data_IF_898084352355
#
_entry.id   IF_898084352355
#
_cell.length_a   1.000
_cell.length_b   1.000
_cell.length_c   1.000
_cell.angle_alpha   90.00
_cell.angle_beta   90.00
_cell.angle_gamma   90.00
#
_symmetry.space_group_name_H-M   'P 1'
#
loop_
_entity.id
_entity.type
_entity.pdbx_description
1 polymer ?
#
# COMPACT_ATOMS: atom_id res chain seq x y z
N UNK A 1 -9.18 -52.15 2.26
CA UNK A 1 -8.29 -51.48 2.69
C UNK A 1 -7.75 -50.02 1.76
N UNK A 2 -7.18 -51.00 0.92
CA UNK A 2 -5.81 -50.40 -0.56
C UNK A 2 -6.77 -49.55 -0.98
N UNK A 3 -7.64 -50.16 -1.67
CA UNK A 3 -9.07 -49.42 -2.32
C UNK A 3 -9.54 -47.74 -1.92
N UNK A 4 -9.65 -47.94 -0.49
CA UNK A 4 -10.11 -46.49 0.60
C UNK A 4 -8.74 -45.36 0.58
N UNK A 5 -7.28 -46.50 0.36
CA UNK A 5 -6.31 -45.32 0.43
C UNK A 5 -6.03 -44.36 -0.95
N UNK A 6 -6.15 -45.45 -1.90
CA UNK A 6 -6.04 -44.94 -3.26
C UNK A 6 -6.93 -43.30 -3.65
N UNK A 7 -8.27 -43.78 -3.46
CA UNK A 7 -9.26 -42.70 -3.49
C UNK A 7 -8.72 -41.44 -2.65
N UNK A 8 -8.73 -41.78 -1.34
CA UNK A 8 -7.98 -40.52 -0.55
C UNK A 8 -6.80 -39.95 -1.42
N UNK A 9 -5.63 -40.54 -1.39
CA UNK A 9 -4.55 -40.05 -2.48
C UNK A 9 -4.46 -39.89 -3.29
N UNK A 10 -5.87 -39.72 -4.43
CA UNK A 10 -5.96 -39.36 -5.71
C UNK A 10 -7.05 -38.38 -5.52
N UNK A 11 -8.02 -37.83 -4.35
CA UNK A 11 -8.38 -36.61 -3.53
C UNK A 11 -7.57 -35.50 -3.37
N UNK A 12 -6.82 -36.25 -2.54
CA UNK A 12 -5.71 -34.90 -2.27
C UNK A 12 -4.82 -34.56 -3.03
N UNK A 13 -4.66 -35.70 -4.00
CA UNK A 13 -3.85 -34.71 -4.86
C UNK A 13 -4.42 -33.83 -5.93
N UNK A 14 -5.88 -34.34 -6.11
CA UNK A 14 -6.47 -33.57 -7.08
C UNK A 14 -6.69 -32.03 -6.82
N UNK A 15 -7.09 -31.80 -5.20
CA UNK A 15 -7.35 -31.21 -4.41
C UNK A 15 -5.92 -30.04 -4.58
N UNK A 16 -4.47 -30.56 -4.29
CA UNK A 16 -3.34 -30.00 -4.61
C UNK A 16 -3.28 -29.29 -5.57
N UNK A 17 -3.63 -30.05 -6.82
CA UNK A 17 -3.46 -29.62 -7.84
C UNK A 17 -4.38 -28.68 -8.31
N UNK A 18 -5.82 -28.57 -8.19
CA UNK A 18 -6.70 -27.28 -7.91
C UNK A 18 -5.99 -26.24 -7.35
N UNK A 19 -5.43 -26.21 -6.24
CA UNK A 19 -5.10 -25.30 -5.80
C UNK A 19 -4.05 -24.34 -6.32
N UNK A 20 -2.60 -25.37 -6.69
CA UNK A 20 -1.88 -24.73 -7.82
C UNK A 20 -2.64 -24.23 -8.85
N UNK A 21 -3.58 -24.51 -9.67
CA UNK A 21 -3.79 -24.25 -10.58
C UNK A 21 -4.51 -22.93 -10.58
N UNK A 22 -4.84 -23.12 -9.13
CA UNK A 22 -6.26 -21.85 -9.01
C UNK A 22 -4.70 -20.37 -8.66
N UNK A 23 -3.93 -21.10 -8.01
CA UNK A 23 -2.94 -19.96 -7.49
C UNK A 23 -1.96 -19.22 -8.78
N UNK A 24 -1.72 -20.13 -9.98
CA UNK A 24 -1.18 -19.72 -11.47
C UNK A 24 -2.35 -18.97 -12.19
N UNK A 25 -3.71 -19.44 -11.86
CA UNK A 25 -4.34 -18.54 -12.71
C UNK A 25 -4.57 -16.93 -12.28
N UNK A 26 -4.64 -17.03 -10.68
CA UNK A 26 -4.43 -15.38 -10.08
C UNK A 26 -3.44 -14.84 -10.25
N UNK A 27 -2.06 -15.41 -10.62
CA UNK A 27 -1.18 -14.86 -10.92
C UNK A 27 -0.64 -14.23 -12.25
N UNK A 28 -1.71 -15.22 -13.04
CA UNK A 28 -1.79 -14.57 -14.53
C UNK A 28 -2.58 -13.73 -15.16
N UNK A 29 -3.67 -13.48 -13.83
CA UNK A 29 -5.10 -12.75 -13.97
C UNK A 29 -5.00 -11.31 -14.06
N UNK A 30 -3.37 -10.44 -13.95
CA UNK A 30 -3.45 -9.16 -14.16
C UNK A 30 -3.43 -8.27 -12.40
N UNK A 31 -4.20 -9.56 -11.47
CA UNK A 31 -4.75 -8.68 -10.57
C UNK A 31 -3.63 -8.20 -9.72
N UNK A 32 -2.61 -7.49 -10.06
CA UNK A 32 -1.32 -7.00 -9.67
C UNK A 32 -1.68 -6.24 -8.71
N UNK A 33 -2.50 -5.69 -8.01
CA UNK A 33 -3.45 -5.07 -7.03
C UNK A 33 -3.27 -5.66 -5.96
N UNK A 34 -3.05 -7.22 -6.02
CA UNK A 34 -3.27 -8.16 -4.61
C UNK A 34 -1.40 -8.37 -4.25
N UNK A 35 -0.69 -8.17 -5.22
CA UNK A 35 0.57 -8.16 -4.23
C UNK A 35 1.81 -7.10 -3.55
N UNK A 36 0.58 -5.91 -3.31
CA UNK A 36 0.59 -4.73 -2.64
C UNK A 36 0.46 -5.20 -1.32
N UNK A 37 -0.44 -5.91 -1.23
CA UNK A 37 -1.67 -6.11 -0.37
C UNK A 37 -1.66 -7.35 0.36
N UNK A 38 -1.07 -8.36 0.72
CA UNK A 38 -1.22 -9.25 1.76
C UNK A 38 -0.68 -8.89 2.68
N UNK A 39 0.28 -7.81 3.17
CA UNK A 39 0.98 -7.87 4.72
C UNK A 39 -0.01 -6.18 5.47
N UNK A 40 -0.73 -5.42 4.93
CA UNK A 40 -1.31 -4.51 5.50
C UNK A 40 -2.73 -5.14 5.89
N UNK A 41 -2.87 -5.68 6.95
CA UNK A 41 -3.64 -6.36 7.81
C UNK A 41 -4.03 -4.93 8.31
N UNK A 42 -4.69 -3.90 8.20
CA UNK A 42 -5.39 -3.14 8.58
C UNK A 42 -6.97 -3.72 8.54
N UNK A 43 -6.93 -4.34 8.95
CA UNK A 43 -9.01 -4.16 9.25
C UNK A 43 -9.52 -2.98 8.94
N UNK A 44 -9.87 -2.24 8.18
CA UNK A 44 -10.29 -1.32 7.84
C UNK A 44 -11.85 -1.26 8.33
N UNK A 45 -11.68 -0.48 9.68
CA UNK A 45 -12.78 -0.19 10.23
C UNK A 45 -14.38 -0.58 9.20
N UNK A 46 -15.03 -0.83 10.60
CA UNK A 46 -16.33 -1.28 10.51
C UNK A 46 -17.05 0.24 9.90
N UNK A 47 -17.30 0.46 8.45
CA UNK A 47 -18.21 1.48 8.31
C UNK A 47 -19.26 1.89 8.65
N UNK A 48 -20.11 1.06 9.57
CA UNK A 48 -21.46 1.60 10.12
C UNK A 48 -21.10 2.25 11.15
N UNK A 49 -20.31 2.49 11.80
CA UNK A 49 -20.07 3.12 12.96
C UNK A 49 -19.84 4.35 13.02
N UNK A 50 -19.61 4.75 12.05
CA UNK A 50 -18.66 6.27 11.35
C UNK A 50 -19.55 7.33 10.81
N UNK A 51 -21.18 7.35 11.28
CA UNK A 51 -21.84 8.45 10.90
C UNK A 51 -21.73 10.01 12.26
N UNK A 52 -21.07 10.67 11.72
CA UNK A 52 -21.10 12.27 11.96
C UNK A 52 -19.92 12.49 12.25
N UNK A 53 -18.23 11.86 12.19
CA UNK A 53 -17.23 12.89 12.41
C UNK A 53 -16.63 12.45 10.59
N UNK A 54 -17.47 11.97 9.86
CA UNK A 54 -16.13 11.57 8.39
C UNK A 54 -15.78 13.46 7.76
N UNK A 55 -17.23 14.03 7.91
CA UNK A 55 -17.18 15.12 6.95
C UNK A 55 -16.06 16.05 7.44
N UNK A 56 -15.53 16.42 8.76
CA UNK A 56 -14.80 17.18 9.45
C UNK A 56 -13.29 16.52 9.09
N UNK A 57 -13.14 15.05 9.27
CA UNK A 57 -11.75 14.26 8.70
C UNK A 57 -11.83 14.43 7.17
N UNK A 58 -13.02 14.56 6.16
CA UNK A 58 -12.96 14.91 4.87
C UNK A 58 -12.42 16.05 4.39
N UNK A 59 -12.88 17.20 5.26
CA UNK A 59 -11.72 18.55 4.63
C UNK A 59 -10.73 18.50 5.27
N UNK A 60 -9.78 17.45 5.93
CA UNK A 60 -8.92 17.51 6.56
C UNK A 60 -7.74 17.16 5.58
N UNK A 61 -8.19 15.98 4.71
CA UNK A 61 -7.34 15.22 3.69
C UNK A 61 -7.22 16.35 2.66
N UNK A 62 -6.50 15.39 1.99
CA UNK A 62 -5.94 16.80 0.63
C UNK A 62 -7.15 16.32 -0.86
N UNK A 63 -7.89 17.00 -1.24
CA UNK A 63 -9.01 17.06 -2.44
C UNK A 63 -8.09 16.52 -2.93
N UNK A 64 -7.93 15.50 -3.22
CA UNK A 64 -7.88 14.85 -5.23
C UNK A 64 -8.92 15.22 -6.16
N UNK A 65 -8.54 16.04 -6.99
CA UNK A 65 -9.16 16.36 -7.63
C UNK A 65 -9.88 15.14 -8.84
N UNK A 66 -10.90 14.84 -8.08
CA UNK A 66 -11.63 13.79 -8.86
C UNK A 66 -12.30 14.44 -10.32
N UNK A 67 -11.97 14.62 -11.57
CA UNK A 67 -12.54 15.24 -12.98
C UNK A 67 -13.84 14.78 -13.11
N UNK A 68 -14.86 15.56 -12.22
CA UNK A 68 -16.87 15.24 -12.83
C UNK A 68 -16.76 13.94 -12.27
N UNK A 69 -16.39 13.04 -11.27
CA UNK A 69 -16.88 12.38 -10.60
C UNK A 69 -17.49 12.58 -9.12
N UNK A 70 -18.18 12.08 -8.72
CA UNK A 70 -18.56 12.19 -7.13
C UNK A 70 -18.73 10.79 -6.46
N UNK A 71 -17.42 10.67 -5.14
CA UNK A 71 -17.13 10.00 -4.20
C UNK A 71 -18.00 9.65 -3.31
N UNK A 72 -19.23 9.93 -3.19
CA UNK A 72 -20.08 10.33 -2.37
C UNK A 72 -21.23 9.32 -2.76
N UNK A 73 -21.47 9.46 -3.77
CA UNK A 73 -22.57 8.75 -5.14
C UNK A 73 -22.01 7.44 -4.92
N UNK A 74 -20.61 7.24 -5.36
CA UNK A 74 -20.24 6.08 -5.78
C UNK A 74 -19.92 5.14 -3.82
N UNK A 75 -19.81 5.45 -2.82
CA UNK A 75 -19.81 5.31 -1.60
C UNK A 75 -21.12 4.37 -1.16
N UNK A 76 -22.06 5.49 -1.77
CA UNK A 76 -23.41 5.03 -1.92
C UNK A 76 -24.07 3.66 -2.67
N UNK A 77 -23.06 3.48 -3.78
CA UNK A 77 -23.32 2.27 -4.43
C UNK A 77 -24.25 3.26 -5.11
N UNK A 78 -24.42 4.15 -6.03
CA UNK A 78 -25.17 4.60 -7.23
C UNK A 78 -24.41 4.29 -8.31
N UNK A 79 -25.53 3.40 -9.45
CA UNK A 79 -24.50 2.32 -10.01
C UNK A 79 -24.43 3.58 -11.65
N UNK A 80 -24.77 4.84 -11.42
CA UNK A 80 -25.01 5.82 -12.46
C UNK A 80 -23.38 6.40 -12.53
N UNK A 81 -23.08 6.90 -10.97
CA UNK A 81 -21.84 7.58 -11.13
C UNK A 81 -20.72 6.43 -11.06
N UNK A 82 -20.86 4.66 -10.50
CA UNK A 82 -19.76 3.79 -10.84
C UNK A 82 -19.99 3.96 -12.46
N UNK A 83 -20.97 3.79 -13.20
CA UNK A 83 -20.75 3.88 -14.69
C UNK A 83 -20.05 4.83 -15.28
N UNK A 84 -19.91 6.15 -14.66
CA UNK A 84 -19.56 7.39 -15.18
C UNK A 84 -17.96 7.04 -14.74
N UNK A 85 -17.85 7.34 -13.56
CA UNK A 85 -15.96 6.76 -13.26
C UNK A 85 -15.72 5.63 -13.77
N UNK A 86 -15.96 4.38 -14.15
CA UNK A 86 -15.22 3.78 -15.39
C UNK A 86 -15.18 3.84 -16.35
N UNK A 87 -15.70 5.31 -17.05
CA UNK A 87 -15.90 5.84 -18.50
C UNK A 87 -14.61 7.12 -18.35
N UNK A 88 -13.96 7.02 -17.08
CA UNK A 88 -12.95 8.28 -16.86
C UNK A 88 -11.43 7.35 -17.49
N UNK A 89 -11.47 7.89 -18.56
CA UNK A 89 -9.60 7.50 -18.82
C UNK A 89 -8.56 8.75 -18.65
N UNK A 90 -8.75 9.06 -17.81
CA UNK A 90 -8.01 9.96 -17.48
C UNK A 90 -7.24 10.20 -15.94
N UNK A 91 -6.35 8.96 -15.89
CA UNK A 91 -5.73 9.12 -14.52
C UNK A 91 -4.23 9.73 -14.91
N UNK A 92 -4.19 11.06 -14.56
CA UNK A 92 -3.06 11.65 -14.68
C UNK A 92 -1.69 10.73 -13.76
N UNK A 93 -1.27 9.88 -14.70
CA UNK A 93 0.03 9.08 -14.14
C UNK A 93 1.04 9.81 -14.10
N UNK A 94 2.17 9.99 -12.77
CA UNK A 94 3.39 10.43 -12.90
C UNK A 94 4.26 9.29 -13.15
N UNK A 95 5.61 9.43 -14.09
CA UNK A 95 6.15 8.48 -14.68
C UNK A 95 7.26 8.46 -13.07
N UNK A 96 7.74 6.84 -13.30
CA UNK A 96 8.66 7.11 -11.61
C UNK A 96 9.46 8.17 -11.88
N UNK A 97 10.56 7.99 -12.67
CA UNK A 97 11.78 8.94 -12.71
C UNK A 97 11.42 10.23 -12.46
N UNK A 98 10.43 10.98 -12.68
CA UNK A 98 9.81 11.76 -12.21
C UNK A 98 9.88 12.51 -10.40
N UNK A 99 10.09 11.02 -10.06
CA UNK A 99 9.84 11.44 -8.40
C UNK A 99 10.84 12.29 -7.68
N UNK A 100 12.05 12.28 -8.37
CA UNK A 100 13.31 12.50 -8.29
C UNK A 100 13.70 14.00 -8.17
N UNK A 101 12.59 14.44 -9.47
CA UNK A 101 12.63 15.91 -9.83
C UNK A 101 11.37 16.42 -8.82
N UNK A 102 10.69 16.11 -8.58
CA UNK A 102 9.42 16.41 -7.35
C UNK A 102 9.69 16.32 -5.88
N UNK A 103 10.51 15.65 -5.56
CA UNK A 103 11.22 15.28 -4.08
C UNK A 103 12.46 16.63 -3.67
N UNK A 104 12.73 17.15 -4.68
CA UNK A 104 13.78 18.17 -4.55
C UNK A 104 13.67 19.41 -3.47
N UNK A 105 12.26 19.45 -3.04
CA UNK A 105 11.49 20.49 -2.46
C UNK A 105 10.94 19.96 -1.60
N UNK A 106 11.02 19.63 -0.40
CA UNK A 106 10.14 19.01 0.30
C UNK A 106 9.22 19.62 1.04
N UNK A 107 9.37 21.03 1.23
CA UNK A 107 8.40 22.13 1.14
C UNK A 107 7.24 21.79 0.41
N UNK A 108 7.59 21.48 -0.91
CA UNK A 108 6.60 21.86 -2.21
C UNK A 108 5.67 19.73 -2.24
N UNK A 109 6.60 19.05 -1.92
CA UNK A 109 6.66 17.96 -1.68
C UNK A 109 5.59 17.76 -0.87
N UNK A 110 6.12 18.23 0.44
CA UNK A 110 5.10 17.38 1.74
C UNK A 110 3.62 18.22 1.36
N UNK A 111 2.93 19.11 0.75
CA UNK A 111 2.30 20.03 0.50
C UNK A 111 0.81 19.37 -0.65
N UNK A 112 1.88 18.66 -0.98
CA UNK A 112 1.07 17.35 -2.55
C UNK A 112 -0.79 16.95 -1.69
N UNK A 113 0.01 16.48 -0.32
CA UNK A 113 -1.36 16.38 0.28
C UNK A 113 -0.82 15.21 1.68
N UNK A 114 0.80 15.45 2.23
CA UNK A 114 0.95 14.97 3.46
C UNK A 114 0.17 15.62 4.49
N UNK A 115 -0.62 14.63 5.54
CA UNK A 115 -0.65 15.80 7.31
C UNK A 115 0.52 15.51 7.49
N UNK A 116 0.73 17.23 8.14
CA UNK A 116 1.84 18.17 9.01
C UNK A 116 1.74 17.73 10.32
N UNK A 117 0.53 17.87 10.72
CA UNK A 117 0.74 17.77 12.25
C UNK A 117 -0.29 16.66 12.39
N UNK A 118 -0.62 16.19 13.46
CA UNK A 118 -1.38 15.00 14.50
C UNK A 118 -2.45 15.23 14.14
N UNK A 119 -3.64 14.46 14.18
CA UNK A 119 -4.95 14.54 13.72
C UNK A 119 -6.33 15.27 15.42
N UNK A 120 -5.18 14.38 16.21
CA UNK A 120 -5.44 14.66 17.66
C UNK A 120 -4.60 14.40 18.72
N UNK A 121 -4.64 14.94 19.74
CA UNK A 121 -4.16 14.85 21.12
C UNK A 121 -3.74 13.11 21.12
N UNK A 122 -5.26 12.15 20.91
CA UNK A 122 -5.14 10.65 21.22
C UNK A 122 -4.17 9.67 20.09
N UNK A 123 -4.00 10.62 18.68
CA UNK A 123 -3.17 9.90 17.91
C UNK A 123 -1.94 10.53 18.06
N UNK A 124 -1.64 11.61 18.35
CA UNK A 124 -0.43 11.66 19.02
C UNK A 124 0.58 11.05 20.28
N UNK A 125 -0.76 10.23 21.24
CA UNK A 125 -0.04 10.03 22.38
C UNK A 125 0.01 8.26 22.06
N UNK A 126 -0.19 7.71 20.89
CA UNK A 126 -0.30 6.86 20.42
C UNK A 126 0.39 6.35 19.12
N UNK A 127 2.18 6.53 18.68
CA UNK A 127 2.87 6.36 18.01
C UNK A 127 2.56 5.08 17.15
N UNK A 128 2.38 4.53 15.91
CA UNK A 128 2.52 3.65 15.77
C UNK A 128 3.17 3.14 14.12
N UNK A 129 4.15 2.10 14.17
CA UNK A 129 5.37 1.66 13.43
C UNK A 129 4.69 1.08 12.67
N UNK A 130 5.13 1.08 10.60
CA UNK A 130 4.37 0.68 9.70
C UNK A 130 6.15 0.07 9.06
N UNK A 131 5.57 -1.32 8.29
CA UNK A 131 6.51 -1.83 7.48
C UNK A 131 5.91 -1.99 6.28
N UNK A 132 6.50 -1.55 5.23
CA UNK A 132 5.87 -1.48 3.70
C UNK A 132 7.34 -2.06 2.88
N UNK A 133 6.71 -3.59 2.43
CA UNK A 133 7.71 -3.94 1.01
C UNK A 133 7.43 -3.46 -0.34
N UNK A 134 8.30 -3.06 -0.67
CA UNK A 134 8.05 -2.25 -2.19
C UNK A 134 8.52 -2.82 -3.20
N UNK A 135 8.36 -3.08 -4.34
CA UNK A 135 8.77 -4.06 -5.58
C UNK A 135 8.65 -3.07 -6.73
N UNK A 136 7.26 -2.29 -6.88
CA UNK A 136 7.16 -1.35 -8.21
C UNK A 136 6.20 -0.21 -7.43
N UNK A 137 6.33 0.60 -8.78
CA UNK A 137 5.43 1.70 -8.72
C UNK A 137 4.91 2.63 -7.61
N UNK A 138 5.63 4.26 -8.10
CA UNK A 138 6.26 4.98 -7.24
C UNK A 138 4.79 5.97 -6.80
N UNK A 139 4.27 5.78 -7.78
CA UNK A 139 2.80 6.57 -8.21
C UNK A 139 2.02 5.85 -6.61
N UNK A 140 1.42 4.47 -6.91
CA UNK A 140 1.05 3.65 -5.60
C UNK A 140 1.24 3.41 -4.42
N UNK A 141 2.58 3.72 -4.57
CA UNK A 141 3.42 3.97 -3.12
C UNK A 141 2.92 5.14 -2.40
N UNK A 142 3.22 6.50 -3.58
CA UNK A 142 3.12 7.71 -2.85
C UNK A 142 1.59 7.82 -2.27
N UNK A 143 1.13 7.15 -3.21
CA UNK A 143 -0.85 7.41 -3.02
C UNK A 143 -0.90 6.58 -1.33
N UNK A 144 -0.43 5.66 -1.20
CA UNK A 144 -0.38 4.71 0.27
C UNK A 144 0.16 5.54 1.24
N UNK A 145 1.52 6.33 0.74
CA UNK A 145 1.95 7.10 2.41
C UNK A 145 1.69 8.20 2.36
N UNK A 146 0.62 8.79 1.02
CA UNK A 146 -0.46 10.12 1.56
C UNK A 146 -1.25 10.23 2.14
N UNK A 147 -1.77 8.65 2.04
CA UNK A 147 -3.18 8.23 2.47
C UNK A 147 -3.00 7.60 4.40
N UNK A 148 -1.91 7.27 3.92
CA UNK A 148 -1.52 6.88 6.21
C UNK A 148 0.03 7.28 6.94
N UNK A 149 0.35 8.21 6.05
CA UNK A 149 1.32 8.85 6.93
C UNK A 149 0.92 9.91 7.48
N UNK A 150 1.03 9.92 8.95
CA UNK A 150 1.60 11.08 10.19
C UNK A 150 2.87 11.30 10.69
N UNK A 151 3.14 12.78 11.12
CA UNK A 151 4.39 12.95 11.61
C UNK A 151 4.46 12.08 13.04
N UNK A 152 4.19 11.60 13.76
CA UNK A 152 4.13 11.05 15.17
C UNK A 152 4.58 9.32 14.65
N UNK A 153 3.90 9.09 13.58
CA UNK A 153 4.14 7.39 13.30
C UNK A 153 5.68 7.28 12.60
N UNK A 154 6.47 6.15 12.51
CA UNK A 154 7.14 5.51 12.34
C UNK A 154 7.47 4.86 10.91
N UNK A 155 7.70 4.78 9.61
CA UNK A 155 7.94 4.25 8.43
C UNK A 155 9.11 3.50 8.08
N UNK A 156 9.45 2.12 8.17
CA UNK A 156 10.05 1.78 7.19
C UNK A 156 10.28 1.34 5.67
N UNK A 157 10.09 1.62 4.90
CA UNK A 157 10.16 1.04 3.80
C UNK A 157 11.55 0.02 3.00
N UNK A 158 10.86 -1.21 2.85
CA UNK A 158 11.66 -2.44 2.65
C UNK A 158 11.89 -2.11 0.83
N UNK A 159 12.65 -1.71 -0.18
CA UNK A 159 12.55 -1.64 -1.14
C UNK A 159 13.42 -2.72 -1.61
N UNK A 160 12.87 -3.84 -2.73
CA UNK A 160 13.37 -5.17 -3.37
C UNK A 160 14.59 -4.23 -4.14
N UNK A 161 15.33 -5.51 -4.02
CA UNK A 161 17.00 -5.49 -4.79
C UNK A 161 16.71 -5.13 -6.40
N UNK A 162 16.13 -6.21 -6.63
CA UNK A 162 15.32 -6.83 -7.34
C UNK A 162 14.37 -5.31 -8.56
N UNK A 163 14.10 -4.56 -7.56
CA UNK A 163 13.55 -2.92 -8.40
C UNK A 163 14.27 -2.16 -9.40
N UNK A 164 13.96 -1.80 -10.14
CA UNK A 164 14.57 -0.99 -11.51
C UNK A 164 14.57 0.47 -10.14
N UNK A 165 15.98 1.09 -11.21
CA UNK A 165 16.81 2.19 -10.35
C UNK A 165 15.51 3.32 -9.94
N UNK A 166 14.92 3.54 -11.49
CA UNK A 166 13.95 4.77 -10.98
C UNK A 166 13.44 4.82 -9.83
N UNK A 167 12.92 3.48 -9.31
CA UNK A 167 12.30 3.51 -8.01
C UNK A 167 13.01 3.58 -6.79
N UNK A 168 13.67 2.97 -7.08
CA UNK A 168 14.83 3.25 -5.71
C UNK A 168 15.39 4.27 -5.43
N UNK A 169 15.81 4.68 -6.54
CA UNK A 169 16.27 6.42 -6.18
C UNK A 169 14.67 7.18 -6.04
N UNK A 170 14.11 7.22 -6.58
CA UNK A 170 12.66 7.84 -6.29
C UNK A 170 12.04 7.73 -5.03
N UNK A 171 12.28 6.68 -4.20
CA UNK A 171 12.08 5.96 -2.58
C UNK A 171 12.80 6.82 -2.15
N UNK A 172 14.30 6.69 -2.28
CA UNK A 172 15.01 7.45 -1.52
C UNK A 172 14.87 8.86 -1.24
N UNK A 173 14.46 9.41 -2.49
CA UNK A 173 14.73 11.37 -2.60
C UNK A 173 13.10 11.66 -2.14
N UNK A 174 11.89 10.61 -1.71
CA UNK A 174 10.88 10.75 -1.14
C UNK A 174 11.46 10.90 0.29
N UNK A 175 11.53 9.62 0.67
CA UNK A 175 12.05 9.21 2.37
C UNK A 175 12.81 10.50 3.14
N UNK A 176 13.55 10.79 1.89
CA UNK A 176 14.49 12.32 2.48
C UNK A 176 13.62 13.76 2.62
N UNK A 177 12.05 13.81 2.39
CA UNK A 177 11.25 14.83 3.04
C UNK A 177 11.23 14.70 3.89
N UNK A 178 11.40 13.35 4.72
CA UNK A 178 10.16 12.90 5.96
C UNK A 178 11.37 12.44 6.97
N UNK A 179 11.26 13.49 8.33
CA UNK A 179 12.39 12.52 9.30
C UNK A 179 12.13 11.07 10.07
N UNK A 180 10.75 10.41 9.71
CA UNK A 180 10.27 9.46 10.50
C UNK A 180 10.15 8.13 9.38
N UNK A 181 10.60 8.86 7.74
CA UNK A 181 10.69 7.45 6.87
C UNK A 181 11.69 6.73 6.55
N UNK A 182 12.10 5.52 7.46
CA UNK A 182 13.22 4.81 7.07
C UNK A 182 13.63 3.96 5.83
N UNK A 183 14.09 3.95 4.86
CA UNK A 183 14.51 3.31 3.69
C UNK A 183 15.29 1.89 4.08
N UNK A 184 15.28 0.77 3.84
CA UNK A 184 16.21 -0.39 4.29
C UNK A 184 16.34 -0.92 2.35
N UNK A 185 16.51 -2.29 2.02
CA UNK A 185 16.63 -3.22 1.05
C UNK A 185 17.66 -4.34 0.96
N UNK A 186 16.54 -5.28 0.93
CA UNK A 186 16.38 -6.94 0.81
C UNK A 186 16.19 -7.63 -0.05
N UNK A 187 17.16 -8.32 -0.80
CA UNK A 187 16.61 -9.06 -2.14
C UNK A 187 15.37 -10.19 -1.33
N UNK A 188 14.09 -10.07 -1.78
CA UNK A 188 12.91 -10.51 -1.83
C UNK A 188 12.31 -11.74 -2.70
N UNK A 189 12.54 -12.73 -2.43
CA UNK A 189 11.89 -14.32 -3.21
C UNK A 189 10.54 -14.26 -2.11
N UNK A 190 9.85 -13.92 -3.94
CA UNK A 190 8.47 -14.44 -3.20
C UNK A 190 7.92 -15.92 -2.49
N UNK A 191 7.35 -15.95 -1.43
CA UNK A 191 6.88 -17.17 -0.82
C UNK A 191 8.18 -17.80 -0.18
N UNK A 192 9.29 -16.76 -0.07
CA UNK A 192 10.99 -17.28 0.52
C UNK A 192 10.87 -17.04 2.11
N UNK A 193 11.76 -17.31 2.77
CA UNK A 193 12.62 -16.69 4.45
C UNK A 193 12.71 -15.45 3.75
N UNK A 194 13.40 -14.89 2.76
CA UNK A 194 13.73 -13.36 2.74
C UNK A 194 12.62 -12.62 2.39
N UNK A 195 11.46 -12.81 2.64
CA UNK A 195 10.20 -12.24 2.93
C UNK A 195 9.53 -11.95 4.41
N UNK A 196 9.90 -12.50 5.17
CA UNK A 196 10.36 -12.24 6.57
C UNK A 196 11.62 -11.44 7.06
N UNK A 197 12.40 -11.94 6.14
CA UNK A 197 13.62 -11.58 6.40
C UNK A 197 13.36 -10.09 6.76
N UNK A 198 12.92 -9.17 5.31
CA UNK A 198 12.71 -8.24 5.57
C UNK A 198 12.46 -7.92 6.45
N UNK A 199 11.18 -7.95 6.85
CA UNK A 199 10.27 -7.48 7.61
C UNK A 199 10.93 -6.93 9.35
N UNK A 200 11.77 -8.77 9.94
CA UNK A 200 12.93 -8.60 10.62
C UNK A 200 13.68 -7.32 10.67
N UNK A 201 14.60 -7.05 9.48
CA UNK A 201 15.68 -6.00 9.48
C UNK A 201 14.70 -4.56 9.43
N UNK A 202 13.25 -4.68 8.82
CA UNK A 202 12.79 -3.17 9.18
C UNK A 202 12.25 -2.96 10.64
N UNK A 203 11.93 -4.59 11.69
CA UNK A 203 11.86 -4.31 12.77
C UNK A 203 12.77 -3.30 13.62
N UNK A 204 14.43 -4.35 13.06
CA UNK A 204 15.37 -3.98 13.85
C UNK A 204 15.82 -2.09 13.46
N UNK A 205 15.42 -1.87 12.30
CA UNK A 205 16.11 -0.79 11.84
C UNK A 205 14.87 0.30 12.62
N UNK A 206 13.78 0.37 12.79
CA UNK A 206 12.88 1.30 12.99
C UNK A 206 13.43 1.34 14.71
N UNK A 207 13.88 0.01 15.72
CA UNK A 207 13.65 0.41 16.45
C UNK A 207 15.43 0.93 17.15
N UNK A 208 16.06 1.58 16.07
CA UNK A 208 17.22 2.49 16.34
C UNK A 208 17.11 3.57 16.10
N UNK A 209 15.40 3.98 15.68
CA UNK A 209 15.67 5.54 14.76
C UNK A 209 14.85 5.56 16.06
N UNK A 210 13.35 5.04 16.53
CA UNK A 210 12.38 5.66 17.87
C UNK A 210 13.09 5.64 18.90
#
# INVERSE_FOLDING_TARGET
MVRRISIIAFVVGVLFMLTLFYMSTLENSGLAMKKIVPFIYLDIIDTDRAGSRIEELLRMLPQINTHGVDCTRIFARDDEEIKKAQNVTTVRTIPDRNFLTLARNCTSYRRRGYMTKPVSDEEERYPIAYILQIYKDLVQIERLLMAIYRPQNWYCINVDLSTGEDVHLGMIAIASCFDNIVINSVDVAWAKMSQVEADLVSIRVINLYS
#
